data_IF_883691785146
#
_entry.id   IF_883691785146
#
_cell.length_a   1.000
_cell.length_b   1.000
_cell.length_c   1.000
_cell.angle_alpha   90.00
_cell.angle_beta   90.00
_cell.angle_gamma   90.00
#
_symmetry.space_group_name_H-M   'P 1'
#
loop_
_entity.id
_entity.type
_entity.pdbx_description
1 polymer ?
#
# COMPACT_ATOMS: atom_id res chain seq x y z
N UNK A 1 -16.25 6.53 -8.74
CA UNK A 1 -15.35 6.06 -9.84
C UNK A 1 -15.90 4.92 -10.34
N UNK A 2 -15.84 4.85 -11.46
CA UNK A 2 -16.55 2.98 -12.40
C UNK A 2 -15.35 3.00 -13.54
N UNK A 3 -15.31 1.46 -13.78
CA UNK A 3 -14.35 1.07 -14.46
C UNK A 3 -15.60 0.04 -15.20
N UNK A 4 -14.84 -0.20 -16.74
CA UNK A 4 -15.46 -1.52 -17.22
C UNK A 4 -14.57 -2.30 -17.96
N UNK A 5 -14.99 -3.56 -18.03
CA UNK A 5 -14.01 -4.47 -19.15
C UNK A 5 -13.87 -3.97 -20.46
N UNK A 6 -12.97 -4.05 -21.26
CA UNK A 6 -12.59 -3.77 -22.44
C UNK A 6 -13.71 -4.07 -23.44
N UNK A 7 -14.02 -5.42 -23.13
CA UNK A 7 -14.91 -6.26 -24.08
C UNK A 7 -16.51 -5.61 -23.81
N UNK A 8 -16.88 -5.13 -23.21
CA UNK A 8 -18.35 -4.02 -23.21
C UNK A 8 -18.81 -3.11 -24.04
N UNK A 9 -19.68 -2.90 -24.29
CA UNK A 9 -19.98 -2.49 -25.14
C UNK A 9 -20.41 -1.23 -24.02
N UNK A 10 -20.74 -0.15 -24.73
CA UNK A 10 -21.43 1.51 -23.95
C UNK A 10 -22.75 1.46 -23.39
N UNK A 11 -23.71 0.58 -23.89
CA UNK A 11 -24.74 0.18 -23.10
C UNK A 11 -24.62 -0.88 -22.47
N UNK A 12 -23.94 -1.87 -22.13
CA UNK A 12 -23.76 -3.06 -21.19
C UNK A 12 -23.25 -2.06 -19.93
N UNK A 13 -21.95 -1.10 -20.45
CA UNK A 13 -21.25 -0.67 -19.23
C UNK A 13 -22.40 0.21 -18.41
N UNK A 14 -22.58 0.60 -19.33
CA UNK A 14 -24.13 1.68 -18.51
C UNK A 14 -25.11 0.58 -17.25
N UNK A 15 -25.71 -0.43 -18.11
CA UNK A 15 -26.33 -1.19 -17.78
C UNK A 15 -25.99 -1.99 -16.31
N UNK A 16 -24.91 -2.36 -16.18
CA UNK A 16 -23.39 -2.58 -15.23
C UNK A 16 -23.09 -1.66 -14.38
N UNK A 17 -23.42 -0.73 -14.70
CA UNK A 17 -23.23 0.42 -13.38
C UNK A 17 -23.74 0.85 -12.73
N UNK A 18 -25.23 0.67 -12.90
CA UNK A 18 -26.77 1.09 -12.83
C UNK A 18 -26.98 -0.24 -11.66
N UNK A 19 -26.72 -1.51 -12.41
CA UNK A 19 -26.77 -2.78 -11.46
C UNK A 19 -25.78 -2.42 -10.29
N UNK A 20 -24.67 -2.50 -10.20
CA UNK A 20 -23.64 -2.32 -9.41
C UNK A 20 -23.77 -1.41 -7.76
N UNK A 21 -24.34 0.06 -8.55
CA UNK A 21 -25.17 0.91 -7.61
C UNK A 21 -26.05 0.46 -6.93
N UNK A 22 -26.95 -0.26 -7.55
CA UNK A 22 -28.38 -0.63 -6.74
C UNK A 22 -27.65 -1.89 -5.56
N UNK A 23 -26.84 -2.44 -6.08
CA UNK A 23 -26.31 -3.61 -5.09
C UNK A 23 -25.66 -3.07 -3.98
N UNK A 24 -24.61 -1.58 -4.43
CA UNK A 24 -24.13 -0.69 -3.03
C UNK A 24 -24.84 -0.42 -2.10
N UNK A 25 -26.29 -0.01 -2.78
CA UNK A 25 -27.30 0.70 -2.14
C UNK A 25 -27.67 -0.44 -0.95
N UNK A 26 -28.16 -2.08 -1.23
CA UNK A 26 -28.52 -2.73 -0.40
C UNK A 26 -27.21 -3.05 0.30
N UNK A 27 -25.98 -3.44 -0.24
CA UNK A 27 -24.84 -4.26 0.62
C UNK A 27 -24.37 -3.15 1.50
N UNK A 28 -24.17 -2.26 1.07
CA UNK A 28 -23.33 -0.99 1.66
C UNK A 28 -24.36 -0.10 2.37
N UNK A 29 -25.42 0.25 2.38
CA UNK A 29 -26.52 0.58 3.48
C UNK A 29 -25.95 2.13 3.48
N UNK A 30 -25.57 2.60 3.03
CA UNK A 30 -25.08 4.21 2.21
C UNK A 30 -23.97 4.60 3.36
N UNK A 31 -22.80 3.51 3.52
CA UNK A 31 -21.26 3.57 4.24
C UNK A 31 -21.11 4.86 3.14
N UNK A 32 -20.29 5.55 3.86
CA UNK A 32 -19.63 7.07 3.40
C UNK A 32 -18.44 6.29 2.03
N UNK A 33 -17.67 5.35 2.42
CA UNK A 33 -17.02 4.80 1.02
C UNK A 33 -17.40 3.15 1.12
N UNK A 34 -17.07 2.67 -0.67
CA UNK A 34 -17.07 1.46 -0.99
C UNK A 34 -16.68 1.45 -1.61
N UNK A 35 -16.53 -0.28 -2.10
CA UNK A 35 -16.42 -0.76 -3.68
C UNK A 35 -16.48 -1.81 -3.80
N UNK A 36 -17.00 -2.47 -5.17
CA UNK A 36 -18.07 -3.14 -5.47
C UNK A 36 -17.89 -4.04 -6.93
N UNK A 37 -17.15 -4.93 -6.94
CA UNK A 37 -16.69 -5.81 -7.58
C UNK A 37 -17.92 -6.72 -8.56
N UNK A 38 -18.35 -6.58 -9.74
CA UNK A 38 -19.18 -6.97 -10.39
C UNK A 38 -18.32 -7.74 -11.48
N UNK A 39 -18.57 -8.91 -12.36
CA UNK A 39 -17.61 -10.07 -12.97
C UNK A 39 -17.26 -8.99 -14.29
N UNK A 40 -17.96 -7.95 -14.64
CA UNK A 40 -17.64 -6.87 -16.03
C UNK A 40 -17.99 -5.15 -15.72
N UNK A 41 -17.71 -5.38 -14.64
CA UNK A 41 -17.51 -3.30 -14.10
C UNK A 41 -17.14 -3.45 -12.74
N UNK A 42 -16.46 -2.53 -12.31
CA UNK A 42 -16.24 -2.35 -10.58
C UNK A 42 -16.69 -0.97 -10.98
N UNK A 43 -17.34 -0.28 -9.17
CA UNK A 43 -17.53 0.87 -9.39
C UNK A 43 -16.75 1.24 -7.57
N UNK A 44 -16.35 2.49 -7.76
CA UNK A 44 -16.13 2.67 -6.01
C UNK A 44 -15.84 3.76 -5.62
N UNK A 45 -16.59 4.31 -4.90
CA UNK A 45 -17.24 5.71 -4.18
C UNK A 45 -16.90 5.93 -2.52
N UNK A 46 -16.34 7.37 -2.75
CA UNK A 46 -15.65 7.84 -1.59
C UNK A 46 -16.28 9.10 -1.19
N UNK A 47 -17.23 9.12 0.00
CA UNK A 47 -17.82 10.35 0.56
C UNK A 47 -17.40 11.05 1.53
N UNK A 48 -16.40 12.12 1.47
CA UNK A 48 -15.52 12.82 2.34
C UNK A 48 -16.53 14.20 2.38
N UNK A 49 -17.20 14.04 3.88
CA UNK A 49 -17.92 15.48 4.07
C UNK A 49 -17.16 16.61 4.37
N UNK A 50 -15.94 16.18 4.44
CA UNK A 50 -14.49 16.80 4.83
C UNK A 50 -13.70 16.81 3.56
N UNK A 51 -13.76 17.50 2.59
CA UNK A 51 -13.35 17.02 1.27
C UNK A 51 -12.64 16.35 1.09
N UNK A 52 -12.14 15.34 -0.06
CA UNK A 52 -10.61 14.51 -0.25
C UNK A 52 -10.03 15.88 0.01
N UNK A 53 -9.00 14.98 0.39
CA UNK A 53 -7.45 16.12 0.95
C UNK A 53 -6.69 16.17 -0.79
N UNK A 54 -7.66 16.61 -1.46
CA UNK A 54 -6.67 17.22 -2.78
C UNK A 54 -5.27 17.55 -2.34
N UNK A 55 -4.24 17.04 -1.86
CA UNK A 55 -3.12 17.08 -1.13
C UNK A 55 -2.07 16.21 -2.19
N UNK A 56 -2.00 16.72 -3.41
CA UNK A 56 -0.57 16.42 -4.27
C UNK A 56 0.48 16.86 -3.11
N UNK A 57 0.41 16.13 -2.19
CA UNK A 57 1.83 16.72 -1.22
C UNK A 57 2.70 15.49 -0.68
N UNK A 58 3.59 15.33 -0.95
CA UNK A 58 4.57 14.46 -0.15
C UNK A 58 4.92 14.84 1.36
N UNK A 59 4.26 14.48 2.20
CA UNK A 59 3.98 14.93 3.51
C UNK A 59 3.71 14.02 4.56
N UNK A 60 4.46 12.91 5.12
CA UNK A 60 3.99 12.50 6.14
C UNK A 60 4.97 11.03 6.38
N UNK A 61 5.96 10.84 6.21
CA UNK A 61 7.44 10.15 5.87
C UNK A 61 7.59 9.68 7.39
N UNK A 62 6.66 9.51 8.56
CA UNK A 62 6.86 8.93 9.50
C UNK A 62 6.68 7.21 9.93
N UNK A 63 6.20 6.22 8.54
CA UNK A 63 5.44 4.87 9.02
C UNK A 63 7.05 4.27 8.22
N UNK A 64 7.26 4.65 6.90
CA UNK A 64 8.30 4.10 6.29
C UNK A 64 9.46 4.35 7.20
N UNK A 65 10.21 5.90 7.56
CA UNK A 65 11.61 5.85 8.54
C UNK A 65 11.80 5.11 9.78
N UNK A 66 10.72 4.99 10.59
CA UNK A 66 10.43 3.82 11.44
C UNK A 66 11.00 2.13 11.06
N UNK A 67 10.57 2.40 10.03
CA UNK A 67 10.61 0.55 9.65
C UNK A 67 12.24 0.07 8.93
N UNK A 68 12.10 0.99 8.33
CA UNK A 68 13.71 1.00 7.72
C UNK A 68 14.64 1.19 9.28
N UNK A 69 14.60 1.99 10.20
CA UNK A 69 15.52 2.29 11.25
C UNK A 69 15.80 0.72 12.34
N UNK A 70 14.75 0.30 12.21
CA UNK A 70 14.66 -1.04 13.34
C UNK A 70 14.99 -1.80 12.42
N UNK A 71 14.82 -2.32 11.08
CA UNK A 71 15.10 -3.00 10.00
C UNK A 71 16.96 -2.88 9.89
N UNK A 72 17.08 -1.82 9.56
CA UNK A 72 18.79 -1.95 9.10
C UNK A 72 19.33 -2.04 10.59
N UNK A 73 18.78 -1.12 11.96
CA UNK A 73 19.60 -1.50 13.54
C UNK A 73 20.12 -2.85 13.72
N UNK A 74 19.22 -4.22 13.42
CA UNK A 74 19.34 -4.99 13.20
C UNK A 74 20.32 -5.74 12.83
N UNK A 75 20.50 -5.72 11.36
CA UNK A 75 21.40 -6.02 10.14
C UNK A 75 22.91 -5.34 10.93
N UNK A 76 22.88 -3.84 11.36
CA UNK A 76 24.23 -2.72 11.14
C UNK A 76 24.72 -3.45 12.56
N UNK A 77 24.33 -3.80 13.96
CA UNK A 77 24.50 -4.15 14.99
C UNK A 77 25.32 -5.47 14.55
N UNK A 78 24.72 -6.64 13.89
CA UNK A 78 25.27 -8.10 13.25
C UNK A 78 26.64 -7.61 13.05
N UNK A 79 26.37 -7.15 11.78
CA UNK A 79 27.97 -6.84 10.36
C UNK A 79 29.15 -6.14 11.31
N UNK A 80 28.65 -5.27 12.16
CA UNK A 80 29.72 -4.20 13.29
C UNK A 80 30.25 -5.74 14.01
N UNK A 81 29.39 -6.12 14.63
CA UNK A 81 30.20 -7.28 15.52
C UNK A 81 31.06 -8.51 14.79
N UNK A 82 30.64 -9.16 13.74
CA UNK A 82 31.08 -9.98 12.55
C UNK A 82 32.23 -8.62 12.13
N UNK A 83 32.52 -7.56 11.88
CA UNK A 83 33.29 -6.81 11.47
C UNK A 83 34.55 -6.70 12.10
N UNK A 84 33.99 -6.28 13.22
CA UNK A 84 35.26 -6.68 14.17
C UNK A 84 35.71 -8.14 15.43
N UNK A 85 35.24 -8.99 15.18
CA UNK A 85 35.52 -10.18 15.46
C UNK A 85 36.32 -10.37 14.50
N UNK A 86 36.07 -10.50 12.86
CA UNK A 86 36.97 -10.79 11.81
C UNK A 86 38.48 -9.67 12.34
N UNK A 87 38.27 -8.60 12.37
CA UNK A 87 39.45 -7.48 12.72
C UNK A 87 40.31 -8.20 13.62
N UNK A 88 39.77 -8.46 14.98
CA UNK A 88 40.87 -9.02 15.96
C UNK A 88 41.32 -10.59 15.51
N UNK A 89 40.69 -11.15 15.06
CA UNK A 89 41.32 -12.82 14.76
C UNK A 89 42.16 -12.25 13.71
N UNK A 90 41.83 -11.09 12.94
CA UNK A 90 43.21 -10.77 11.59
C UNK A 90 44.19 -10.10 12.56
N UNK A 91 44.76 -9.03 13.47
CA UNK A 91 45.15 -8.77 14.55
C UNK A 91 45.62 -9.80 15.61
N UNK A 92 45.31 -10.61 16.01
CA UNK A 92 45.94 -12.08 16.74
C UNK A 92 47.08 -12.65 15.54
N UNK A 93 46.74 -12.69 14.40
CA UNK A 93 47.40 -13.84 13.50
C UNK A 93 48.29 -13.06 13.44
N UNK A 94 48.75 -11.46 13.18
CA UNK A 94 49.66 -10.71 12.98
C UNK A 94 50.89 -10.77 14.54
N UNK A 95 50.40 -10.92 15.96
CA UNK A 95 51.03 -11.20 16.82
C UNK A 95 51.67 -12.67 17.20
N UNK A 96 51.27 -13.33 16.72
CA UNK A 96 51.57 -14.87 16.40
C UNK A 96 52.48 -15.52 15.19
N UNK A 97 53.37 -14.04 14.16
CA UNK A 97 53.91 -14.42 13.65
C UNK A 97 54.99 -13.08 13.93
#
# INVERSE_FOLDING_TARGET
MAQCEGDLSSGDCGHCVTQAVQHVEVECGGAPSGQVYLQKCYISYSYYPHGVPHGCGMGGQQTAKTVAIVLGGAVGLGFVVICLLCARSLAKKKDDY
#
